data_IF_829485736894
#
_entry.id   IF_829485736894
#
_cell.length_a   1.000
_cell.length_b   1.000
_cell.length_c   1.000
_cell.angle_alpha   90.00
_cell.angle_beta   90.00
_cell.angle_gamma   90.00
#
_symmetry.space_group_name_H-M   'P 1'
#
loop_
_entity.id
_entity.type
_entity.pdbx_description
1 polymer ?
#
# COMPACT_ATOMS: atom_id res chain seq x y z
N UNK A 1 19.21 -3.08 -13.81
CA UNK A 1 18.56 -3.29 -12.25
C UNK A 1 19.08 -2.39 -11.25
N UNK A 2 19.96 -2.08 -11.22
CA UNK A 2 20.67 -1.69 -9.79
C UNK A 2 20.76 0.02 -9.46
N UNK A 3 20.12 0.59 -10.15
CA UNK A 3 19.93 2.03 -10.43
C UNK A 3 18.64 2.81 -10.19
N UNK A 4 18.24 1.94 -10.00
CA UNK A 4 16.52 2.78 -9.70
C UNK A 4 15.96 2.88 -8.30
N UNK A 5 17.24 1.96 -7.18
CA UNK A 5 16.79 1.92 -6.07
C UNK A 5 17.36 2.97 -4.89
N UNK A 6 18.69 3.49 -5.64
CA UNK A 6 19.72 4.32 -5.06
C UNK A 6 19.40 6.00 -5.15
N UNK A 7 18.27 6.17 -6.55
CA UNK A 7 17.95 7.19 -7.12
C UNK A 7 16.98 8.04 -6.35
N UNK A 8 15.97 7.29 -5.82
CA UNK A 8 14.43 7.83 -5.36
C UNK A 8 14.59 7.43 -3.60
N UNK A 9 15.57 7.51 -3.14
CA UNK A 9 15.68 7.02 -1.75
C UNK A 9 14.50 6.05 -0.60
N UNK A 10 13.83 5.28 -1.89
CA UNK A 10 12.90 4.82 -1.55
C UNK A 10 11.25 5.20 -2.25
N UNK A 11 11.52 6.38 -2.21
CA UNK A 11 10.09 7.45 -2.89
C UNK A 11 9.59 7.52 -4.16
N UNK A 12 9.61 6.25 -4.86
CA UNK A 12 9.49 5.88 -6.59
C UNK A 12 8.19 7.02 -6.96
N UNK A 13 8.29 7.27 -7.92
CA UNK A 13 7.47 7.84 -8.77
C UNK A 13 6.39 6.81 -8.81
N UNK A 14 5.20 7.50 -8.77
CA UNK A 14 3.78 6.58 -8.49
C UNK A 14 3.55 5.54 -9.60
N UNK A 15 4.30 5.79 -10.79
CA UNK A 15 3.92 5.07 -12.11
C UNK A 15 5.48 3.83 -12.08
N UNK A 16 6.24 4.02 -11.28
CA UNK A 16 7.35 3.41 -11.03
C UNK A 16 7.56 2.52 -9.79
N UNK A 17 6.34 2.88 -8.65
CA UNK A 17 6.40 2.17 -7.49
C UNK A 17 5.88 0.99 -7.57
N UNK A 18 6.78 -0.47 -6.83
CA UNK A 18 6.00 -1.75 -6.88
C UNK A 18 4.91 -1.83 -6.31
N UNK A 19 4.77 -1.17 -5.26
CA UNK A 19 3.40 -0.68 -4.50
C UNK A 19 2.94 0.75 -4.34
N UNK A 20 1.73 1.10 -5.28
CA UNK A 20 1.04 2.37 -5.54
C UNK A 20 0.18 2.90 -4.25
N UNK A 21 -0.31 1.66 -3.67
CA UNK A 21 -1.12 1.97 -2.88
C UNK A 21 -1.23 1.12 -1.55
N UNK A 22 -1.58 1.56 -0.13
CA UNK A 22 -1.42 0.11 1.10
C UNK A 22 -2.52 1.12 1.79
N UNK A 23 -3.29 -0.43 2.06
CA UNK A 23 -4.59 -0.17 2.54
C UNK A 23 -4.51 -0.72 3.83
N UNK A 24 -4.87 0.43 5.21
CA UNK A 24 -4.36 0.02 6.48
C UNK A 24 -5.61 -0.37 7.46
N UNK A 25 -6.29 -1.11 6.81
CA UNK A 25 -7.86 -1.19 7.87
C UNK A 25 -7.42 -1.13 9.55
N UNK A 26 -8.24 -0.24 10.12
CA UNK A 26 -8.04 0.07 11.49
C UNK A 26 -8.64 -1.43 12.42
N UNK A 27 -9.76 -1.71 12.06
CA UNK A 27 -10.44 -3.01 12.67
C UNK A 27 -10.93 -3.75 11.38
N UNK A 28 -11.39 -4.87 11.70
CA UNK A 28 -11.97 -6.38 11.03
C UNK A 28 -12.95 -5.69 10.96
N UNK A 29 -13.88 -4.82 11.03
CA UNK A 29 -14.84 -4.74 10.60
C UNK A 29 -14.76 -3.58 9.32
N UNK A 30 -13.93 -3.25 9.13
CA UNK A 30 -13.14 -2.56 7.80
C UNK A 30 -12.87 -3.55 6.60
N UNK A 31 -12.36 -4.96 6.95
CA UNK A 31 -12.06 -6.02 5.95
C UNK A 31 -12.53 -6.02 4.70
N UNK A 32 -14.06 -5.86 4.79
CA UNK A 32 -14.59 -6.10 3.77
C UNK A 32 -14.78 -5.21 2.80
N UNK A 33 -14.96 -4.08 3.24
CA UNK A 33 -14.79 -2.60 2.61
C UNK A 33 -13.50 -2.49 1.77
N UNK A 34 -12.28 -2.55 2.28
CA UNK A 34 -10.86 -2.67 1.77
C UNK A 34 -10.84 -3.60 1.26
N UNK A 35 -11.03 -4.74 0.89
CA UNK A 35 -11.15 -5.34 -0.20
C UNK A 35 -12.00 -5.17 -1.37
N UNK A 36 -12.86 -4.67 -1.54
CA UNK A 36 -13.59 -4.08 -2.39
C UNK A 36 -13.32 -2.95 -2.89
N UNK A 37 -12.40 -1.94 -1.95
CA UNK A 37 -11.65 -0.65 -2.25
C UNK A 37 -10.34 -1.23 -3.38
N UNK A 38 -9.63 -2.17 -2.51
CA UNK A 38 -8.34 -2.79 -3.50
C UNK A 38 -8.92 -3.66 -5.04
N UNK A 39 -10.00 -4.38 -5.21
CA UNK A 39 -10.70 -5.33 -6.46
C UNK A 39 -10.22 -3.55 -6.98
N UNK A 40 -11.25 -2.70 -6.89
CA UNK A 40 -11.74 -1.11 -7.61
C UNK A 40 -10.04 -1.21 -7.80
N UNK A 41 -9.37 -1.06 -6.79
CA UNK A 41 -8.27 -0.08 -7.66
C UNK A 41 -6.98 -0.89 -8.12
N UNK A 42 -7.45 -2.28 -7.94
CA UNK A 42 -6.56 -3.46 -9.49
C UNK A 42 -7.17 -3.10 -10.61
N UNK A 43 -8.51 -2.99 -10.63
CA UNK A 43 -9.79 -3.05 -11.93
C UNK A 43 -9.15 -1.84 -12.85
N UNK A 44 -8.79 -0.67 -12.15
CA UNK A 44 -8.02 -0.24 -12.91
C UNK A 44 -6.25 0.33 -12.95
N UNK A 45 -6.17 -0.95 -12.70
CA UNK A 45 -4.57 -0.99 -13.02
C UNK A 45 -3.47 -0.27 -11.94
N UNK A 46 -3.90 -0.58 -10.90
CA UNK A 46 -3.24 0.40 -9.79
C UNK A 46 -3.18 -0.44 -8.85
N UNK A 47 -1.38 -0.96 -8.38
CA UNK A 47 -1.02 -1.70 -7.85
C UNK A 47 -1.29 -1.46 -6.22
N UNK A 48 -1.80 -2.29 -5.50
CA UNK A 48 -2.65 -2.03 -4.02
C UNK A 48 -2.20 -3.13 -3.07
N UNK A 49 -1.64 -2.71 -1.79
CA UNK A 49 -1.65 -4.06 -1.05
C UNK A 49 -2.74 -3.90 0.17
N UNK A 50 -2.66 -4.41 0.97
CA UNK A 50 -3.42 -4.43 2.20
C UNK A 50 -2.96 -5.13 3.55
N UNK A 51 -2.95 -4.40 4.90
CA UNK A 51 -1.83 -4.36 5.54
C UNK A 51 -3.04 -4.79 6.80
N UNK A 52 -3.39 -6.24 7.06
CA UNK A 52 -4.61 -6.63 8.50
C UNK A 52 -4.08 -6.65 9.48
N UNK A 53 -2.34 -6.31 9.45
CA UNK A 53 -1.59 -6.45 10.89
C UNK A 53 -2.90 -5.66 12.15
N UNK A 54 -3.02 -6.51 13.06
CA UNK A 54 -3.29 -6.00 14.38
C UNK A 54 -2.99 -5.07 15.51
N UNK A 55 -2.08 -4.07 14.61
CA UNK A 55 -1.04 -3.04 15.33
C UNK A 55 -1.49 -1.88 15.12
N UNK A 56 -1.44 -1.02 15.96
CA UNK A 56 -1.13 0.49 16.40
C UNK A 56 -1.17 1.33 14.98
N UNK A 57 -1.93 2.21 14.65
CA UNK A 57 -1.96 2.58 13.41
C UNK A 57 -0.89 3.75 13.10
N UNK A 58 0.12 4.01 13.92
CA UNK A 58 1.35 5.30 13.80
C UNK A 58 2.18 4.00 13.43
N UNK A 59 2.63 2.92 14.00
CA UNK A 59 3.48 1.77 13.60
C UNK A 59 3.46 1.53 12.08
N UNK A 60 1.94 1.14 11.76
CA UNK A 60 1.70 0.49 10.17
C UNK A 60 1.88 1.82 9.07
N UNK A 61 1.76 3.13 9.49
CA UNK A 61 2.22 4.42 8.57
C UNK A 61 3.42 4.75 8.57
N UNK A 62 4.74 4.38 9.65
CA UNK A 62 5.56 4.60 9.52
C UNK A 62 6.41 3.40 8.75
N UNK A 63 5.84 2.42 8.62
CA UNK A 63 6.34 0.87 7.40
C UNK A 63 5.63 0.77 6.14
N UNK A 64 4.77 2.03 6.24
CA UNK A 64 3.91 2.12 5.12
C UNK A 64 5.17 3.23 3.77
N UNK A 65 5.71 3.87 4.89
CA UNK A 65 6.30 5.17 4.36
C UNK A 65 7.65 4.95 3.34
#
# INVERSE_FOLDING_TARGET
MHKIIEHFAGAFPTWLAPVQVKNLPIADAHHEYANALAEQLRDNGIRVELDYRNEKIGYKIREAQ
#
